data_IF_368427099566
#
_entry.id   IF_368427099566
#
_cell.length_a   1.000
_cell.length_b   1.000
_cell.length_c   1.000
_cell.angle_alpha   90.00
_cell.angle_beta   90.00
_cell.angle_gamma   90.00
#
_symmetry.space_group_name_H-M   'P 1'
#
loop_
_entity.id
_entity.type
_entity.pdbx_description
1 polymer ?
#
# COMPACT_ATOMS: atom_id res chain seq x y z
N UNK A 1 -0.41 -17.97 0.57
CA UNK A 1 -0.23 -16.60 -0.02
C UNK A 1 0.22 -15.73 0.86
N UNK A 2 2.07 -15.56 1.02
CA UNK A 2 2.21 -14.50 2.39
C UNK A 2 1.98 -13.01 1.80
N UNK A 3 1.97 -12.06 3.27
CA UNK A 3 1.66 -10.92 3.13
C UNK A 3 2.24 -10.05 1.85
N UNK A 4 3.72 -10.44 1.33
CA UNK A 4 4.62 -9.72 0.43
C UNK A 4 3.91 -10.58 -1.14
N UNK A 5 3.51 -11.55 -1.15
CA UNK A 5 2.55 -11.83 -2.11
C UNK A 5 1.18 -11.31 -2.71
N UNK A 6 0.50 -11.22 -1.54
CA UNK A 6 -0.53 -10.37 -1.80
C UNK A 6 -0.81 -9.03 -2.05
N UNK A 7 0.69 -8.24 -1.44
CA UNK A 7 0.20 -6.84 -1.54
C UNK A 7 0.99 -6.54 -2.87
N UNK A 8 1.99 -7.54 -3.90
CA UNK A 8 2.38 -7.44 -5.42
C UNK A 8 1.04 -7.80 -6.09
N UNK A 9 0.42 -8.61 -6.06
CA UNK A 9 -0.82 -9.03 -6.59
C UNK A 9 -1.63 -8.09 -6.70
N UNK A 10 -1.92 -7.04 -5.76
CA UNK A 10 -2.74 -5.76 -5.57
C UNK A 10 -1.81 -5.13 -6.49
N UNK A 11 -0.78 -4.95 -6.36
CA UNK A 11 -0.36 -3.40 -7.24
C UNK A 11 -0.34 -3.83 -8.87
N UNK A 12 -0.34 -5.12 -9.28
CA UNK A 12 0.09 -5.85 -10.87
C UNK A 12 -1.62 -5.16 -10.98
N UNK A 13 -2.68 -5.91 -10.19
CA UNK A 13 -4.23 -5.62 -10.44
C UNK A 13 -4.34 -4.19 -10.41
N UNK A 14 -3.25 -3.24 -9.55
CA UNK A 14 -3.50 -1.72 -10.03
C UNK A 14 -2.59 -1.12 -11.36
N UNK A 15 -2.10 -1.75 -11.80
CA UNK A 15 -1.41 -1.64 -12.77
C UNK A 15 -2.06 -2.30 -14.07
N UNK A 16 -3.14 -3.21 -14.12
CA UNK A 16 -3.82 -3.38 -14.69
C UNK A 16 -5.27 -2.74 -14.79
N UNK A 17 -5.53 -1.52 -13.82
CA UNK A 17 -6.32 -1.12 -13.82
C UNK A 17 -6.18 0.24 -14.32
N UNK A 18 -4.88 0.58 -14.32
CA UNK A 18 -4.61 2.04 -15.13
C UNK A 18 -4.15 1.83 -16.67
N UNK A 19 -4.04 0.70 -16.85
CA UNK A 19 -4.12 0.18 -18.60
C UNK A 19 -5.73 -0.13 -18.85
N UNK A 20 -6.67 -0.78 -18.27
CA UNK A 20 -7.76 -0.73 -18.85
C UNK A 20 -8.60 0.59 -18.71
N UNK A 21 -8.34 1.75 -17.84
CA UNK A 21 -8.56 3.18 -17.72
C UNK A 21 -8.23 3.21 -18.99
N UNK A 22 -6.84 3.63 -19.47
CA UNK A 22 -6.43 4.45 -20.74
C UNK A 22 -7.39 3.61 -21.67
N UNK A 23 -7.55 2.71 -22.10
CA UNK A 23 -8.14 2.11 -23.09
C UNK A 23 -9.53 2.30 -23.65
N UNK A 24 -10.23 2.80 -22.27
CA UNK A 24 -11.75 2.85 -22.02
C UNK A 24 -11.96 4.12 -23.13
N UNK A 25 -11.51 4.71 -23.40
CA UNK A 25 -11.54 5.82 -24.60
C UNK A 25 -10.74 5.66 -25.63
N UNK A 26 -10.27 4.30 -26.03
CA UNK A 26 -10.15 4.62 -27.64
C UNK A 26 -11.01 4.12 -28.17
N UNK A 27 -12.26 3.89 -28.10
CA UNK A 27 -13.04 3.26 -28.59
C UNK A 27 -14.49 4.16 -28.95
N UNK A 28 -14.65 4.38 -30.12
CA UNK A 28 -15.67 5.51 -30.45
C UNK A 28 -17.27 5.23 -30.35
N UNK A 29 -17.56 3.65 -30.32
CA UNK A 29 -18.81 3.49 -29.47
C UNK A 29 -19.44 3.66 -27.88
N UNK A 30 -20.00 4.71 -27.80
CA UNK A 30 -20.27 5.30 -26.74
C UNK A 30 -21.09 4.31 -25.45
N UNK A 31 -22.06 3.44 -25.89
CA UNK A 31 -22.31 2.65 -25.28
C UNK A 31 -21.44 1.13 -24.66
N UNK A 32 -19.84 0.76 -25.37
CA UNK A 32 -19.08 0.32 -25.22
C UNK A 32 -18.28 0.88 -24.33
N UNK A 33 -17.72 2.43 -24.57
CA UNK A 33 -16.93 3.28 -23.26
C UNK A 33 -17.96 3.39 -22.34
N UNK A 34 -19.27 3.29 -21.90
CA UNK A 34 -19.65 3.28 -20.67
C UNK A 34 -19.73 2.09 -19.88
N UNK A 35 -19.70 0.77 -20.51
CA UNK A 35 -20.00 -0.52 -20.48
C UNK A 35 -17.89 -0.77 -19.95
N UNK A 36 -17.48 -0.63 -20.26
CA UNK A 36 -16.35 -0.45 -19.90
C UNK A 36 -15.49 0.47 -18.83
N UNK A 37 -15.88 1.50 -18.35
CA UNK A 37 -16.03 2.18 -17.46
C UNK A 37 -16.44 1.80 -15.86
N UNK A 38 -18.08 1.10 -16.34
CA UNK A 38 -18.48 0.78 -15.19
C UNK A 38 -17.87 -0.59 -14.87
N UNK A 39 -17.05 -1.47 -15.64
CA UNK A 39 -16.15 -2.42 -15.21
C UNK A 39 -15.15 -1.84 -14.57
N UNK A 40 -14.69 -1.00 -15.17
CA UNK A 40 -12.81 -0.28 -14.06
C UNK A 40 -13.42 0.50 -13.11
N UNK A 41 -14.41 0.89 -12.90
CA UNK A 41 -14.74 1.46 -11.07
C UNK A 41 -14.88 0.09 -10.71
N UNK A 42 -16.00 -0.78 -11.12
CA UNK A 42 -16.55 -2.38 -10.30
C UNK A 42 -15.11 -2.45 -10.05
N UNK A 43 -13.99 -3.32 -11.06
CA UNK A 43 -12.85 -3.48 -10.94
C UNK A 43 -12.39 -2.70 -9.72
N UNK A 44 -12.00 -1.58 -9.57
CA UNK A 44 -11.42 -0.36 -9.02
C UNK A 44 -11.85 -0.99 -7.46
N UNK A 45 -13.28 -1.20 -7.29
CA UNK A 45 -13.99 -1.53 -5.50
C UNK A 45 -13.73 -3.25 -5.38
N UNK A 46 -13.56 -3.74 -6.03
CA UNK A 46 -13.18 -4.56 -5.87
C UNK A 46 -11.44 -4.80 -5.49
N UNK A 47 -10.28 -3.99 -5.81
CA UNK A 47 -9.31 -3.97 -5.28
C UNK A 47 -9.30 -3.30 -3.99
N UNK A 48 -10.03 -2.13 -3.56
CA UNK A 48 -10.39 -1.60 -2.73
C UNK A 48 -10.61 -2.37 -1.68
N UNK A 49 -11.48 -3.54 -1.66
CA UNK A 49 -12.26 -4.35 -1.02
C UNK A 49 -10.98 -5.58 -0.84
N UNK A 50 -10.20 -6.40 -1.75
CA UNK A 50 -8.68 -6.71 -1.73
C UNK A 50 -7.90 -5.75 -0.53
N UNK A 51 -7.32 -4.96 -1.10
CA UNK A 51 -6.48 -4.36 0.34
C UNK A 51 -7.27 -3.54 1.77
N UNK A 52 -8.38 -3.48 1.74
CA UNK A 52 -8.85 -3.57 2.71
C UNK A 52 -8.88 -4.89 3.47
N UNK A 53 -9.01 -5.65 3.26
CA UNK A 53 -8.95 -6.73 3.76
C UNK A 53 -7.30 -7.11 4.52
N UNK A 54 -6.75 -7.07 3.21
CA UNK A 54 -5.06 -6.97 3.33
C UNK A 54 -4.77 -6.51 4.87
N UNK A 55 -5.34 -4.87 4.76
CA UNK A 55 -4.66 -4.22 5.41
C UNK A 55 -5.38 -4.93 7.32
N UNK A 56 -6.93 -5.22 7.60
CA UNK A 56 -6.87 -5.89 8.67
C UNK A 56 -6.27 -6.83 8.60
N UNK A 57 -5.69 -8.22 8.14
CA UNK A 57 -4.53 -9.16 8.34
C UNK A 57 -3.77 -8.69 8.76
N UNK A 58 -3.23 -7.63 7.94
CA UNK A 58 -2.10 -6.97 8.35
C UNK A 58 -1.97 -6.40 10.03
N UNK A 59 -3.00 -5.36 10.28
CA UNK A 59 -2.80 -5.15 11.53
C UNK A 59 -3.57 -5.84 12.70
N UNK A 60 -4.07 -7.14 12.18
CA UNK A 60 -3.75 -8.32 13.02
C UNK A 60 -2.42 -9.01 13.11
N UNK A 61 -1.52 -9.26 12.71
CA UNK A 61 -0.89 -10.30 12.47
C UNK A 61 0.59 -9.31 12.64
N UNK A 62 0.68 -8.42 11.67
CA UNK A 62 2.11 -7.63 12.21
C UNK A 62 2.10 -6.65 12.88
N UNK A 63 1.06 -5.92 13.50
CA UNK A 63 0.47 -5.21 14.75
C UNK A 63 0.93 -5.72 15.95
N UNK A 64 0.51 -6.85 16.19
CA UNK A 64 0.82 -7.78 17.24
C UNK A 64 2.65 -8.24 17.15
N UNK A 65 2.81 -8.86 16.13
CA UNK A 65 4.40 -9.37 16.20
C UNK A 65 5.06 -7.97 16.10
N UNK A 66 4.97 -6.54 15.81
CA UNK A 66 5.66 -5.91 16.01
C UNK A 66 5.66 -4.74 17.57
N UNK A 67 4.51 -5.40 18.82
CA UNK A 67 4.16 -5.16 19.21
C UNK A 67 5.32 -6.12 20.26
N UNK A 68 5.45 -7.86 20.43
CA UNK A 68 5.94 -8.38 20.58
C UNK A 68 7.50 -8.55 20.48
N UNK A 69 8.16 -8.06 19.31
CA UNK A 69 9.20 -7.79 18.64
C UNK A 69 10.00 -6.52 19.69
N UNK A 70 8.81 -5.52 19.63
CA UNK A 70 9.53 -3.93 20.77
C UNK A 70 10.25 -4.17 21.95
N UNK A 71 8.79 -5.33 22.80
CA UNK A 71 9.23 -5.65 24.17
C UNK A 71 10.45 -7.22 23.63
N UNK A 72 10.92 -7.49 22.69
CA UNK A 72 12.03 -8.58 23.02
C UNK A 72 13.36 -7.63 22.46
N UNK A 73 13.03 -6.56 21.68
CA UNK A 73 13.98 -5.82 21.20
C UNK A 73 14.99 -5.09 22.43
N UNK A 74 14.21 -4.64 23.56
CA UNK A 74 14.11 -4.22 24.95
C UNK A 74 15.10 -4.71 25.93
N UNK A 75 14.76 -6.51 25.54
CA UNK A 75 15.54 -7.13 26.49
C UNK A 75 16.99 -7.87 25.91
N UNK A 76 17.18 -7.86 24.57
CA UNK A 76 18.38 -8.21 23.58
C UNK A 76 18.90 -7.26 23.52
N UNK A 77 18.84 -6.02 23.48
CA UNK A 77 19.54 -4.59 23.83
C UNK A 77 20.35 -4.60 24.88
N UNK A 78 19.66 -5.04 25.94
CA UNK A 78 20.44 -4.94 27.04
C UNK A 78 21.62 -5.97 27.27
N UNK A 79 20.94 -7.11 26.69
CA UNK A 79 22.19 -8.13 26.60
C UNK A 79 23.23 -7.72 25.58
N UNK A 80 23.38 -7.41 24.78
CA UNK A 80 24.33 -6.76 23.74
C UNK A 80 24.88 -6.22 24.43
N UNK A 81 24.73 -5.03 25.42
CA UNK A 81 25.29 -3.81 26.24
C UNK A 81 26.44 -4.96 27.18
N UNK A 82 25.81 -5.67 27.82
CA UNK A 82 26.53 -6.55 28.73
C UNK A 82 27.24 -7.97 28.47
N UNK A 83 27.02 -8.50 27.00
CA UNK A 83 27.85 -9.94 26.93
C UNK A 83 28.06 -9.81 25.38
N UNK A 84 27.57 -8.62 25.03
CA UNK A 84 28.13 -8.85 23.10
C UNK A 84 27.28 -10.12 22.69
N UNK A 85 26.23 -10.73 22.15
CA UNK A 85 25.78 -11.48 21.58
C UNK A 85 25.51 -11.89 20.02
N UNK A 86 26.34 -12.53 19.76
CA UNK A 86 26.02 -12.41 18.17
C UNK A 86 24.91 -12.52 17.06
N UNK A 87 24.30 -14.03 18.06
CA UNK A 87 22.61 -13.74 18.18
C UNK A 87 21.63 -12.89 17.96
N UNK A 88 22.11 -12.07 19.56
CA UNK A 88 21.30 -11.07 19.06
C UNK A 88 21.25 -9.79 18.15
N UNK A 89 22.15 -9.70 18.00
CA UNK A 89 22.94 -8.74 16.59
C UNK A 89 21.95 -9.03 15.42
N UNK A 90 22.30 -10.59 15.01
CA UNK A 90 21.25 -11.13 14.13
C UNK A 90 19.83 -11.06 14.29
N UNK A 91 19.20 -10.97 15.11
CA UNK A 91 17.90 -11.14 15.78
C UNK A 91 17.49 -9.43 15.39
N UNK A 92 18.40 -8.72 15.85
CA UNK A 92 17.79 -7.27 15.72
C UNK A 92 18.00 -7.05 14.20
N UNK A 93 18.93 -7.32 13.09
CA UNK A 93 19.24 -6.95 12.09
C UNK A 93 17.93 -7.78 11.16
N UNK A 94 17.72 -8.78 11.64
CA UNK A 94 16.55 -9.55 10.71
C UNK A 94 15.30 -8.82 11.03
N UNK A 95 14.64 -8.21 12.27
CA UNK A 95 14.10 -6.83 12.44
C UNK A 95 13.70 -6.06 11.47
N UNK A 96 15.07 -5.48 12.11
CA UNK A 96 15.09 -4.26 10.92
C UNK A 96 14.68 -4.29 9.67
N UNK A 97 15.49 -5.02 8.80
CA UNK A 97 15.05 -5.85 7.18
C UNK A 97 13.60 -5.94 7.19
N UNK A 98 12.89 -6.70 7.93
CA UNK A 98 11.39 -6.99 8.36
C UNK A 98 10.93 -6.07 7.92
N UNK A 99 11.35 -4.59 8.95
CA UNK A 99 9.91 -3.29 8.92
C UNK A 99 10.65 -2.79 7.84
N UNK A 100 12.20 -2.85 6.97
CA UNK A 100 12.46 -2.05 5.99
C UNK A 100 12.08 -2.53 4.63
N UNK A 101 11.69 -3.68 4.58
CA UNK A 101 11.38 -4.73 3.47
C UNK A 101 9.55 -4.06 3.40
N UNK A 102 8.79 -4.42 4.65
CA UNK A 102 7.33 -4.35 4.70
C UNK A 102 6.95 -2.26 4.79
N UNK A 103 7.79 -1.56 4.82
CA UNK A 103 7.99 0.02 4.42
C UNK A 103 7.79 0.56 2.59
N UNK A 104 8.72 -0.34 2.59
CA UNK A 104 9.32 -0.20 0.73
C UNK A 104 8.25 -0.65 -0.09
N UNK A 105 7.48 -1.67 0.21
CA UNK A 105 6.23 -2.32 -0.41
C UNK A 105 4.92 -1.59 -0.01
N UNK A 106 4.86 -0.86 1.05
CA UNK A 106 4.16 -0.31 1.69
C UNK A 106 4.06 0.94 1.13
N UNK A 107 4.94 1.35 0.73
CA UNK A 107 4.88 2.97 -0.07
C UNK A 107 4.99 2.79 -1.78
N UNK A 108 5.46 1.73 -2.31
CA UNK A 108 5.17 1.10 -3.64
C UNK A 108 3.96 1.30 -4.16
N UNK A 109 2.90 0.57 -2.57
CA UNK A 109 1.74 0.42 -3.13
C UNK A 109 0.45 1.63 -3.19
N UNK A 110 0.99 2.52 -2.26
CA UNK A 110 0.58 3.82 -1.77
C UNK A 110 0.94 4.68 -3.30
N UNK A 111 2.25 4.52 -3.82
CA UNK A 111 2.43 5.43 -5.12
C UNK A 111 1.92 5.23 -5.89
N UNK A 112 1.62 3.55 -6.31
CA UNK A 112 0.81 3.05 -7.45
C UNK A 112 -0.80 3.55 -7.55
N UNK A 113 -1.30 3.03 -6.24
CA UNK A 113 -2.56 3.91 -6.15
C UNK A 113 -2.90 5.59 -6.42
N UNK A 114 -1.80 6.50 -5.97
CA UNK A 114 -2.26 7.80 -6.45
C UNK A 114 -2.07 7.98 -7.98
N UNK A 115 -1.11 7.30 -8.68
CA UNK A 115 -0.47 7.15 -10.05
C UNK A 115 -1.58 6.83 -10.61
N UNK A 116 -3.19 6.32 -10.02
CA UNK A 116 -4.15 6.12 -11.00
C UNK A 116 -5.00 7.46 -11.43
N UNK A 117 -5.24 8.05 -10.48
CA UNK A 117 -5.43 9.76 -10.73
C UNK A 117 -4.67 10.25 -12.37
N UNK A 118 -3.19 9.64 -12.29
CA UNK A 118 -2.89 10.23 -13.74
C UNK A 118 -2.79 9.54 -15.03
N UNK A 119 -3.53 8.16 -15.07
CA UNK A 119 -3.59 7.21 -15.80
C UNK A 119 -4.95 8.08 -16.25
N UNK A 120 -6.17 8.06 -14.89
CA UNK A 120 -7.17 8.89 -15.63
C UNK A 120 -6.95 10.33 -16.33
N UNK A 121 -6.14 11.23 -15.61
CA UNK A 121 -6.19 12.36 -16.48
C UNK A 121 -4.96 12.27 -17.74
N UNK A 122 -4.73 11.21 -18.00
CA UNK A 122 -3.76 11.05 -19.63
C UNK A 122 -5.51 10.11 -20.33
N UNK A 123 -6.16 9.92 -20.23
CA UNK A 123 -6.93 9.42 -21.08
C UNK A 123 -7.64 10.45 -21.71
N UNK A 124 -8.37 10.51 -23.07
CA UNK A 124 -9.63 11.02 -23.61
C UNK A 124 -10.85 11.66 -22.84
N UNK A 125 -11.26 11.61 -21.87
CA UNK A 125 -12.63 11.53 -21.42
C UNK A 125 -12.90 13.04 -21.36
N UNK A 126 -12.46 13.93 -21.74
CA UNK A 126 -13.14 15.42 -21.81
C UNK A 126 -13.82 15.36 -23.24
N UNK A 127 -13.85 14.68 -24.17
CA UNK A 127 -15.13 14.59 -25.04
C UNK A 127 -16.50 14.23 -24.81
N UNK A 128 -16.39 13.24 -24.03
CA UNK A 128 -17.60 12.75 -23.27
C UNK A 128 -18.23 12.89 -21.78
N UNK A 129 -19.11 14.43 -21.40
CA UNK A 129 -19.60 14.95 -20.46
C UNK A 129 -20.31 14.14 -19.42
N UNK A 130 -20.68 12.98 -20.36
CA UNK A 130 -22.14 11.92 -19.78
C UNK A 130 -20.98 11.17 -18.76
N UNK A 131 -19.65 10.99 -19.38
CA UNK A 131 -19.00 9.87 -18.74
C UNK A 131 -18.24 10.72 -17.13
N UNK A 132 -18.08 11.99 -17.50
CA UNK A 132 -16.87 13.05 -16.91
C UNK A 132 -17.63 12.83 -15.90
N UNK A 133 -18.63 12.85 -15.30
CA UNK A 133 -19.61 12.69 -13.65
C UNK A 133 -18.98 11.78 -12.94
N UNK A 134 -19.22 10.08 -13.62
CA UNK A 134 -18.51 9.06 -12.73
C UNK A 134 -17.33 9.29 -12.75
N UNK A 135 -16.12 9.71 -13.88
CA UNK A 135 -14.75 9.37 -13.68
C UNK A 135 -14.46 10.79 -12.21
N UNK A 136 -15.47 11.65 -12.36
CA UNK A 136 -14.97 12.78 -11.16
C UNK A 136 -15.17 12.01 -10.13
N UNK A 137 -16.26 11.31 -9.51
CA UNK A 137 -16.40 10.06 -8.43
C UNK A 137 -15.21 8.97 -8.24
N UNK A 138 -14.57 8.75 -9.37
CA UNK A 138 -13.55 8.07 -9.39
C UNK A 138 -11.75 8.92 -9.13
N UNK A 139 -12.23 10.29 -9.46
CA UNK A 139 -10.88 11.14 -9.55
C UNK A 139 -10.71 11.05 -7.89
N UNK A 140 -11.91 11.76 -7.19
CA UNK A 140 -12.16 11.96 -5.57
C UNK A 140 -11.95 10.65 -4.97
N UNK A 141 -12.11 9.52 -5.52
CA UNK A 141 -11.46 8.72 -4.75
C UNK A 141 -10.01 8.08 -4.70
N UNK A 142 -9.27 7.92 -5.59
CA UNK A 142 -8.35 8.35 -6.16
C UNK A 142 -7.54 9.04 -4.75
N UNK A 143 -7.60 10.23 -4.97
CA UNK A 143 -6.90 11.15 -3.97
C UNK A 143 -6.73 10.35 -2.27
N UNK A 144 -7.18 9.30 -2.21
CA UNK A 144 -7.32 8.63 -1.06
C UNK A 144 -6.24 7.29 -1.22
N UNK A 145 -4.84 7.19 -1.54
CA UNK A 145 -4.16 5.97 -1.54
C UNK A 145 -4.53 5.08 -0.10
N UNK A 146 -4.21 3.77 -1.16
CA UNK A 146 -4.31 2.65 -0.32
C UNK A 146 -3.22 2.31 0.44
N UNK A 147 -3.01 2.18 1.86
CA UNK A 147 -2.06 1.81 2.45
C UNK A 147 -2.09 0.65 3.30
N UNK A 148 -0.83 -0.25 3.80
CA UNK A 148 -1.00 -0.91 5.05
C UNK A 148 -0.37 -0.28 6.37
N UNK A 149 -1.14 -0.84 6.97
CA UNK A 149 -1.71 0.14 8.80
C UNK A 149 -1.00 -1.35 9.61
N UNK A 150 -0.17 -0.12 10.25
CA UNK A 150 1.46 -1.08 10.97
C UNK A 150 0.64 -1.19 12.79
N UNK A 151 -0.37 0.32 13.31
CA UNK A 151 -0.97 -0.16 14.36
C UNK A 151 -1.97 0.58 14.46
N UNK A 152 -2.53 1.39 15.58
CA UNK A 152 -3.50 2.50 15.56
C UNK A 152 -3.57 3.38 14.84
N UNK A 153 -1.74 3.77 14.90
CA UNK A 153 -1.71 5.15 14.22
C UNK A 153 -0.53 5.19 13.11
N UNK A 154 -0.18 3.92 13.07
CA UNK A 154 1.06 3.99 12.13
C UNK A 154 1.11 3.56 10.68
N UNK A 155 1.38 3.48 9.35
CA UNK A 155 1.12 3.44 8.24
C UNK A 155 3.04 2.75 7.41
N UNK A 156 2.80 2.03 7.19
CA UNK A 156 4.21 1.36 6.52
C UNK A 156 4.43 2.27 5.20
N UNK A 157 5.67 3.16 5.69
CA UNK A 157 5.96 3.93 4.50
C UNK A 157 7.12 4.44 4.78
N UNK A 158 7.95 5.01 4.23
CA UNK A 158 9.42 5.86 4.48
C UNK A 158 9.09 6.55 5.78
N UNK A 159 8.25 7.52 6.35
CA UNK A 159 8.18 8.15 7.11
C UNK A 159 8.02 7.60 8.26
N UNK A 160 7.36 6.13 8.54
CA UNK A 160 7.63 5.19 9.92
C UNK A 160 8.95 4.44 9.70
N UNK A 161 10.10 4.11 8.44
CA UNK A 161 11.19 3.61 8.85
C UNK A 161 11.85 5.30 9.07
N UNK A 162 11.88 6.07 8.78
CA UNK A 162 12.36 7.26 9.63
C UNK A 162 12.41 7.10 10.94
N UNK A 163 11.01 7.43 11.55
CA UNK A 163 10.73 7.16 12.96
C UNK A 163 11.23 6.26 13.46
N UNK A 164 11.04 5.11 13.08
CA UNK A 164 11.82 3.70 13.68
C UNK A 164 13.40 3.80 13.52
N UNK A 165 14.12 4.42 13.03
CA UNK A 165 15.17 5.13 12.28
C UNK A 165 15.91 6.03 13.26
N UNK A 166 14.90 7.22 13.54
CA UNK A 166 15.56 8.23 14.36
C UNK A 166 14.84 8.53 15.30
N UNK A 167 14.18 7.51 16.13
CA UNK A 167 14.04 7.76 17.58
C UNK A 167 15.00 7.66 18.90
N UNK A 168 15.28 9.10 18.78
CA UNK A 168 16.70 9.59 19.14
C UNK A 168 16.42 8.91 20.66
N UNK A 169 17.95 8.51 21.13
CA UNK A 169 18.08 8.01 22.13
C UNK A 169 17.78 8.91 23.19
N UNK A 170 16.95 10.07 23.76
CA UNK A 170 16.75 10.70 24.79
C UNK A 170 16.82 10.05 25.95
N UNK A 171 18.37 9.75 26.24
CA UNK A 171 19.06 9.39 27.18
C UNK A 171 18.91 10.66 27.93
#
# INVERSE_FOLDING_TARGET
MTLWDATHLLICKIHQLKDLFRKVFDTDDPILRKQRLIYCIRYHQEIIGMANKLNELNRKVLGQMSFVAAISMGFIATQIVETFSFGAVLHLLGFFLLVLLTCLIGQEMQDETYNIQDSINESKWDDDLNLAKDLNIVLMRCQKPLYLQSSPTGIFNYQQLILVSSAKWHS
#
